data_IF_614310812614
#
_entry.id   IF_614310812614
#
_cell.length_a   1.000
_cell.length_b   1.000
_cell.length_c   1.000
_cell.angle_alpha   90.00
_cell.angle_beta   90.00
_cell.angle_gamma   90.00
#
_symmetry.space_group_name_H-M   'P 1'
#
loop_
_entity.id
_entity.type
_entity.pdbx_description
1 polymer ?
#
# COMPACT_ATOMS: atom_id res chain seq x y z
N UNK A 1 -16.55 16.20 -30.26
CA UNK A 1 -16.77 17.26 -29.64
C UNK A 1 -16.12 16.82 -28.19
N UNK A 2 -14.77 17.95 -28.33
CA UNK A 2 -13.70 17.50 -26.63
C UNK A 2 -14.48 17.90 -25.35
N UNK A 3 -15.07 16.52 -24.64
CA UNK A 3 -15.44 17.34 -23.71
C UNK A 3 -14.52 18.31 -22.65
N UNK A 4 -14.67 18.99 -22.30
CA UNK A 4 -13.98 19.71 -21.46
C UNK A 4 -13.77 19.31 -20.23
N UNK A 5 -13.32 18.70 -19.29
CA UNK A 5 -13.03 18.21 -18.46
C UNK A 5 -13.02 19.12 -17.27
N UNK A 6 -13.72 19.77 -16.41
CA UNK A 6 -13.77 20.62 -15.50
C UNK A 6 -14.25 20.08 -14.33
N UNK A 7 -14.16 19.09 -14.15
CA UNK A 7 -14.32 18.27 -12.94
C UNK A 7 -14.04 16.58 -12.82
N UNK A 8 -12.33 17.15 -13.07
CA UNK A 8 -11.73 15.30 -13.29
C UNK A 8 -10.79 15.65 -11.94
N UNK A 9 -11.63 14.62 -11.15
CA UNK A 9 -10.89 14.39 -9.88
C UNK A 9 -9.24 14.55 -10.14
N UNK A 10 -8.49 15.03 -9.01
CA UNK A 10 -7.66 15.50 -9.02
C UNK A 10 -6.81 14.28 -8.53
N UNK A 11 -5.59 13.31 -9.68
CA UNK A 11 -5.16 12.50 -9.92
C UNK A 11 -4.27 12.20 -8.58
N UNK A 12 -3.45 13.09 -8.10
CA UNK A 12 -3.03 13.26 -6.78
C UNK A 12 -4.26 13.01 -5.52
N UNK A 13 -5.48 12.74 -5.44
CA UNK A 13 -6.26 12.14 -4.46
C UNK A 13 -6.51 10.80 -4.57
N UNK A 14 -6.13 10.03 -5.04
CA UNK A 14 -5.92 8.96 -5.53
C UNK A 14 -4.59 8.12 -5.61
N UNK A 15 -3.42 8.53 -5.00
CA UNK A 15 -1.99 8.41 -4.63
C UNK A 15 -2.06 7.85 -3.52
N UNK A 16 -2.04 7.01 -2.57
CA UNK A 16 -1.87 6.29 -0.86
C UNK A 16 -0.74 7.48 -0.55
N UNK A 17 -1.00 8.10 0.14
CA UNK A 17 0.54 8.63 1.74
C UNK A 17 1.04 7.32 1.75
N UNK A 18 2.96 7.54 1.33
CA UNK A 18 3.40 6.84 1.45
C UNK A 18 4.83 7.15 2.10
N UNK A 19 5.15 6.24 3.42
CA UNK A 19 6.44 6.51 4.32
C UNK A 19 7.42 5.52 3.84
N UNK A 20 8.92 6.03 3.64
CA UNK A 20 9.59 5.08 3.85
C UNK A 20 10.63 5.09 5.20
N UNK A 21 10.67 4.07 6.09
CA UNK A 21 11.22 4.23 7.26
C UNK A 21 12.38 2.79 7.48
N UNK A 22 13.36 2.99 8.06
CA UNK A 22 15.09 2.06 8.01
C UNK A 22 15.17 2.41 9.33
N UNK A 23 16.31 1.80 9.96
CA UNK A 23 16.52 1.79 11.34
C UNK A 23 17.05 3.58 11.69
N UNK A 24 18.04 3.72 10.24
CA UNK A 24 18.06 4.97 10.70
C UNK A 24 16.85 6.13 10.77
N UNK A 25 15.84 6.24 10.41
CA UNK A 25 14.82 6.96 10.38
C UNK A 25 14.03 7.18 11.84
N UNK A 26 14.15 8.68 12.19
CA UNK A 26 13.53 8.92 13.50
C UNK A 26 11.96 8.71 13.20
N UNK A 27 11.47 7.54 13.91
CA UNK A 27 10.03 7.63 14.07
C UNK A 27 9.12 8.78 14.75
N UNK A 28 9.56 9.69 15.54
CA UNK A 28 8.71 10.40 16.02
C UNK A 28 8.54 11.23 14.81
N UNK A 29 9.54 11.90 14.34
CA UNK A 29 9.31 12.53 13.05
C UNK A 29 7.85 12.49 12.75
N UNK A 30 8.54 11.11 11.35
CA UNK A 30 7.97 10.07 10.70
C UNK A 30 6.08 10.32 11.26
N UNK A 31 6.13 10.11 12.76
CA UNK A 31 4.81 10.43 13.50
C UNK A 31 4.38 11.24 13.68
N UNK A 32 4.75 12.76 13.91
CA UNK A 32 4.73 14.13 13.58
C UNK A 32 3.53 14.19 12.32
N UNK A 33 4.89 13.72 11.08
CA UNK A 33 4.06 14.25 9.97
C UNK A 33 3.05 12.80 9.31
N UNK A 34 2.41 12.03 9.87
CA UNK A 34 1.68 10.84 9.50
C UNK A 34 0.20 11.51 10.66
N UNK A 35 0.44 12.59 11.58
CA UNK A 35 -0.50 13.41 12.03
C UNK A 35 -0.93 14.10 11.40
N UNK A 36 -0.20 15.04 10.68
CA UNK A 36 -0.32 16.03 10.25
C UNK A 36 -1.14 16.00 9.12
N UNK A 37 -0.65 15.02 8.43
CA UNK A 37 -1.40 14.35 7.12
C UNK A 37 -2.90 13.45 7.19
N UNK A 38 -3.16 13.50 8.60
CA UNK A 38 -4.34 13.34 9.00
C UNK A 38 -4.45 11.44 8.73
N UNK A 39 -3.21 11.01 9.02
CA UNK A 39 -3.26 9.43 8.50
C UNK A 39 -3.09 8.68 9.55
N UNK A 40 -2.91 8.83 10.82
CA UNK A 40 -3.17 7.89 11.82
C UNK A 40 -4.33 8.06 13.07
N UNK A 41 -5.29 9.38 12.65
CA UNK A 41 -6.58 9.68 13.38
C UNK A 41 -7.33 8.47 13.53
N UNK A 42 -8.15 7.96 12.04
CA UNK A 42 -9.02 7.38 11.78
C UNK A 42 -8.46 6.29 10.82
N UNK A 43 -6.95 6.28 10.11
CA UNK A 43 -6.56 5.44 8.87
C UNK A 43 -5.65 3.90 9.22
N UNK A 44 -6.41 3.29 8.57
CA UNK A 44 -5.72 1.59 8.41
C UNK A 44 -4.66 2.15 7.63
N UNK A 45 -3.35 1.50 7.75
CA UNK A 45 -2.73 1.77 7.11
C UNK A 45 -1.80 0.03 6.76
N UNK A 46 -1.02 0.06 5.59
CA UNK A 46 0.01 -1.44 5.05
C UNK A 46 1.04 -0.99 5.69
N UNK A 47 1.50 -2.21 6.46
CA UNK A 47 3.21 -1.74 6.49
C UNK A 47 3.59 -3.06 6.29
N UNK A 48 4.59 -2.68 4.94
CA UNK A 48 5.80 -4.01 4.18
C UNK A 48 6.97 -4.17 4.58
N UNK A 49 7.38 -4.83 4.83
CA UNK A 49 9.02 -5.32 4.96
C UNK A 49 9.66 -5.26 3.17
N UNK A 50 10.45 -4.43 3.64
CA UNK A 50 11.66 -4.03 1.90
C UNK A 50 12.60 -5.11 2.64
N UNK A 51 12.31 -6.61 2.01
CA UNK A 51 13.50 -7.75 1.94
C UNK A 51 14.14 -7.32 0.64
N UNK A 52 15.83 -7.48 0.76
CA UNK A 52 16.37 -7.64 -0.34
C UNK A 52 16.40 -8.83 -1.01
N UNK A 53 15.78 -8.95 -2.64
CA UNK A 53 15.63 -9.71 -3.05
C UNK A 53 16.13 -10.98 -3.17
N UNK A 54 17.94 -10.98 -2.80
CA UNK A 54 18.48 -12.58 -1.95
C UNK A 54 17.94 -13.75 -1.68
N UNK A 55 16.78 -13.86 -1.34
CA UNK A 55 16.19 -14.85 -0.57
C UNK A 55 15.32 -15.53 -1.72
N UNK A 56 14.89 -14.74 -2.81
CA UNK A 56 13.93 -15.57 -3.99
C UNK A 56 14.11 -16.64 -4.22
N UNK A 57 15.26 -16.97 -4.06
CA UNK A 57 16.31 -18.36 -4.47
C UNK A 57 15.98 -19.45 -3.60
N UNK A 58 15.68 -19.21 -2.34
CA UNK A 58 15.46 -20.49 -1.48
C UNK A 58 13.78 -20.52 -1.66
N UNK A 59 13.42 -21.76 -2.10
CA UNK A 59 12.28 -22.58 -1.60
C UNK A 59 10.85 -22.46 -1.06
N UNK A 60 10.02 -22.38 -1.75
CA UNK A 60 8.61 -22.29 -1.68
C UNK A 60 8.06 -22.51 -0.59
N UNK A 61 8.56 -21.13 0.68
CA UNK A 61 8.06 -21.11 2.20
C UNK A 61 7.28 -19.54 2.15
N UNK A 62 7.70 -18.64 0.90
CA UNK A 62 7.43 -17.21 1.01
C UNK A 62 5.91 -16.57 0.87
N UNK A 63 5.24 -17.57 0.78
CA UNK A 63 3.54 -17.18 0.34
C UNK A 63 3.25 -17.03 1.93
N UNK A 64 3.55 -16.28 3.16
CA UNK A 64 2.34 -16.40 4.28
C UNK A 64 2.76 -15.37 5.16
N UNK A 65 3.73 -14.23 4.44
CA UNK A 65 3.82 -12.95 4.90
C UNK A 65 2.57 -11.80 4.01
N UNK A 66 1.62 -12.14 4.39
CA UNK A 66 0.68 -10.71 3.82
C UNK A 66 1.19 -9.56 4.49
N UNK A 67 1.00 -8.62 3.91
CA UNK A 67 1.60 -7.17 4.59
C UNK A 67 0.56 -6.68 5.50
N UNK A 68 1.33 -6.21 6.67
CA UNK A 68 0.16 -6.36 7.85
C UNK A 68 -0.55 -5.22 7.39
N UNK A 69 -2.13 -4.98 8.04
CA UNK A 69 -2.91 -3.80 8.54
C UNK A 69 -3.45 -3.53 9.41
N UNK A 70 -3.02 -2.33 10.35
CA UNK A 70 -2.80 -2.14 11.28
C UNK A 70 -3.44 -0.93 11.65
N UNK A 71 -3.95 -0.46 12.78
CA UNK A 71 -4.14 1.23 13.43
C UNK A 71 -2.88 1.23 13.88
N UNK A 72 -2.22 0.61 14.15
CA UNK A 72 -0.79 1.08 15.15
C UNK A 72 0.59 0.41 14.68
N UNK A 73 0.67 1.49 13.00
CA UNK A 73 2.11 1.34 12.96
C UNK A 73 3.41 1.32 13.59
N UNK A 74 3.35 1.81 14.57
CA UNK A 74 4.86 2.38 15.27
C UNK A 74 5.10 1.68 16.59
N UNK A 75 4.12 0.44 16.51
CA UNK A 75 4.43 -0.40 17.44
C UNK A 75 4.86 -1.50 16.68
N UNK A 76 4.11 -2.13 15.75
CA UNK A 76 5.15 -2.78 14.86
C UNK A 76 6.08 -2.74 14.02
N UNK A 77 6.47 -1.14 14.16
CA UNK A 77 7.70 -0.76 13.12
C UNK A 77 8.76 -1.50 14.76
N UNK A 78 8.62 -0.64 15.30
CA UNK A 78 9.39 -1.43 16.95
C UNK A 78 10.03 -3.00 17.09
N UNK A 79 8.70 -3.28 16.48
CA UNK A 79 8.78 -4.93 16.87
C UNK A 79 9.52 -5.47 15.77
N UNK A 80 9.06 -4.92 14.62
CA UNK A 80 9.96 -5.23 13.60
C UNK A 80 11.25 -5.33 13.75
N UNK A 81 12.08 -4.11 14.28
CA UNK A 81 13.40 -3.13 14.43
C UNK A 81 13.75 -4.47 15.39
N UNK A 82 12.95 -4.38 16.48
CA UNK A 82 13.50 -5.61 17.61
C UNK A 82 13.90 -7.42 16.93
N UNK A 83 13.05 -7.59 16.41
CA UNK A 83 13.27 -8.52 15.45
C UNK A 83 14.38 -9.31 14.93
N UNK A 84 14.11 -8.33 13.35
CA UNK A 84 15.18 -8.71 12.34
C UNK A 84 14.96 -7.56 11.02
N UNK A 85 15.75 -5.89 11.97
CA UNK A 85 16.26 -5.33 10.75
C UNK A 85 17.68 -5.32 11.01
N UNK A 86 18.60 -6.36 9.96
CA UNK A 86 19.75 -6.29 9.89
C UNK A 86 20.03 -5.13 8.96
N UNK A 87 21.15 -4.11 8.79
CA UNK A 87 21.75 -3.79 8.24
C UNK A 87 20.85 -2.22 7.25
N UNK A 88 20.28 -1.61 6.09
CA UNK A 88 19.72 -0.67 5.46
C UNK A 88 18.00 -1.31 4.81
N UNK A 89 17.57 -2.28 5.43
CA UNK A 89 16.40 -2.61 5.30
C UNK A 89 15.31 -1.95 5.67
N UNK A 90 14.21 -1.66 4.95
CA UNK A 90 13.26 -0.90 5.18
C UNK A 90 12.03 -1.03 5.22
N UNK A 91 11.05 -0.41 6.20
CA UNK A 91 9.60 -0.97 5.98
C UNK A 91 8.85 0.62 5.34
N UNK A 92 7.85 -0.19 4.60
CA UNK A 92 6.94 0.70 3.82
C UNK A 92 5.92 0.89 4.33
N UNK A 93 5.64 2.26 4.64
CA UNK A 93 4.08 2.34 5.67
C UNK A 93 3.29 3.07 4.23
N UNK A 94 1.82 2.46 4.10
CA UNK A 94 1.05 2.93 2.93
C UNK A 94 -0.15 3.14 3.60
N UNK A 95 -1.02 4.33 3.37
CA UNK A 95 -2.79 4.50 3.75
C UNK A 95 -3.16 3.55 3.28
N UNK A 96 -3.77 2.69 3.75
CA UNK A 96 -4.73 1.84 2.85
C UNK A 96 -5.86 2.19 2.50
N UNK A 97 -6.41 2.04 1.28
CA UNK A 97 -7.56 2.65 1.13
C UNK A 97 -8.67 1.90 1.32
N UNK A 98 -9.59 2.63 2.45
CA UNK A 98 -10.34 1.92 3.27
C UNK A 98 -12.13 1.65 2.06
N UNK A 99 -12.05 3.27 1.47
CA UNK A 99 -13.15 3.14 0.53
C UNK A 99 -12.71 2.76 -1.39
N UNK A 100 -12.04 1.82 -1.77
CA UNK A 100 -11.92 1.09 -3.08
C UNK A 100 -13.38 1.47 -3.95
N UNK A 101 -13.05 1.55 -5.22
CA UNK A 101 -14.16 1.02 -6.38
C UNK A 101 -14.39 0.14 -6.11
N UNK A 102 -16.09 -0.63 -5.77
CA UNK A 102 -16.33 -2.04 -5.71
C UNK A 102 -17.37 -2.33 -7.06
N UNK A 103 -17.11 -3.79 -7.79
CA UNK A 103 -17.57 -4.21 -8.46
C UNK A 103 -18.46 -5.03 -8.09
N UNK A 104 -19.88 -4.73 -8.36
CA UNK A 104 -20.76 -5.97 -7.49
C UNK A 104 -20.69 -6.29 -5.87
N UNK A 105 -20.36 -5.17 -4.93
CA UNK A 105 -19.88 -5.53 -3.70
C UNK A 105 -18.61 -6.12 -3.35
N UNK A 106 -17.86 -6.26 -4.13
CA UNK A 106 -16.64 -7.22 -4.20
C UNK A 106 -15.14 -6.11 -4.71
N UNK A 107 -13.85 -6.03 -3.62
CA UNK A 107 -12.81 -5.54 -4.21
C UNK A 107 -12.14 -6.02 -5.34
N UNK A 108 -11.76 -5.44 -6.33
CA UNK A 108 -10.88 -6.01 -7.57
C UNK A 108 -9.91 -4.72 -7.74
N UNK A 109 -8.30 -5.32 -8.24
CA UNK A 109 -7.79 -4.79 -8.60
C UNK A 109 -7.40 -5.26 -10.11
N UNK A 110 -6.61 -4.39 -11.12
CA UNK A 110 -6.74 -4.24 -12.32
C UNK A 110 -4.99 -4.54 -12.59
N UNK A 111 -4.59 -5.30 -13.54
CA UNK A 111 -3.74 -5.35 -14.08
C UNK A 111 -3.18 -4.81 -15.81
N UNK A 112 -2.61 -3.64 -15.80
CA UNK A 112 -2.70 -3.22 -17.30
C UNK A 112 -0.87 -3.06 -17.34
N UNK A 113 -0.45 -3.69 -18.69
CA UNK A 113 0.63 -3.80 -19.60
C UNK A 113 0.26 -2.58 -20.44
N UNK A 114 2.21 -1.84 -20.19
CA UNK A 114 2.61 -0.85 -20.98
C UNK A 114 3.29 -1.06 -21.70
N UNK A 115 3.82 -0.79 -22.95
CA UNK A 115 5.26 -1.06 -23.56
C UNK A 115 5.91 -0.22 -23.78
N UNK A 116 6.97 0.64 -23.25
CA UNK A 116 8.12 1.41 -23.10
C UNK A 116 8.45 1.54 -24.57
N UNK A 117 8.47 1.98 -25.87
CA UNK A 117 9.37 1.84 -26.57
C UNK A 117 10.26 2.72 -26.93
N UNK A 118 10.38 4.13 -26.36
CA UNK A 118 11.52 5.07 -25.96
C UNK A 118 11.25 5.73 -25.30
N UNK A 119 12.37 6.07 -24.17
CA UNK A 119 12.46 7.31 -23.40
C UNK A 119 13.11 8.79 -23.88
N UNK A 120 13.47 9.03 -25.12
CA UNK A 120 13.52 9.88 -25.80
C UNK A 120 12.68 9.98 -26.56
N UNK A 121 11.91 10.80 -28.06
CA UNK A 121 10.80 10.96 -27.05
C UNK A 121 10.21 9.96 -26.17
N UNK A 122 9.60 10.15 -25.38
CA UNK A 122 8.72 9.34 -24.30
C UNK A 122 7.61 8.60 -24.97
N UNK A 123 7.50 7.11 -25.46
CA UNK A 123 6.64 6.46 -26.08
C UNK A 123 6.09 5.63 -25.16
N UNK A 124 4.88 5.84 -25.07
CA UNK A 124 4.66 4.20 -24.34
C UNK A 124 3.07 3.86 -24.88
N UNK A 125 3.32 2.81 -25.20
CA UNK A 125 1.78 2.17 -25.88
C UNK A 125 1.33 1.08 -24.63
N UNK A 126 0.12 1.15 -24.30
CA UNK A 126 -0.84 0.71 -23.78
C UNK A 126 -1.52 -0.71 -23.86
N UNK A 127 -1.59 -1.80 -23.55
CA UNK A 127 -2.37 -2.93 -23.70
C UNK A 127 -3.47 -3.26 -22.80
N UNK A 128 -4.33 -3.71 -23.25
CA UNK A 128 -5.25 -4.24 -22.11
C UNK A 128 -4.94 -4.86 -21.63
N UNK A 129 -5.84 -4.80 -20.08
CA UNK A 129 -5.42 -5.93 -18.84
C UNK A 129 -6.36 -6.88 -18.51
N UNK A 130 -5.61 -7.17 -17.10
CA UNK A 130 -7.07 -8.18 -16.24
C UNK A 130 -7.72 -7.45 -15.18
N UNK A 131 -8.53 -8.32 -15.01
CA UNK A 131 -9.59 -7.49 -13.97
C UNK A 131 -9.41 -9.19 -12.44
N UNK A 132 -8.52 -8.82 -11.29
CA UNK A 132 -8.69 -9.74 -10.46
C UNK A 132 -9.58 -9.29 -9.34
N UNK A 133 -11.14 -10.34 -9.23
CA UNK A 133 -11.66 -10.11 -8.42
C UNK A 133 -11.99 -10.31 -6.35
N UNK A 134 -11.95 -10.17 -5.57
CA UNK A 134 -12.19 -10.65 -4.52
C UNK A 134 -13.17 -11.67 -4.58
N UNK A 135 -12.97 -12.77 -4.22
CA UNK A 135 -13.76 -13.83 -3.48
C UNK A 135 -15.19 -13.44 -2.78
N UNK A 136 -14.29 -12.87 -2.23
CA UNK A 136 -15.16 -12.31 -1.06
C UNK A 136 -15.86 -10.76 -1.07
N UNK A 137 -17.24 -10.71 -0.47
CA UNK A 137 -17.78 -9.18 -0.39
C UNK A 137 -16.91 -8.98 0.20
N UNK A 138 -16.82 -7.12 0.32
CA UNK A 138 -15.98 -6.13 0.43
C UNK A 138 -16.70 -5.66 2.35
N UNK A 139 -16.10 -5.86 3.08
CA UNK A 139 -16.18 -5.03 4.39
C UNK A 139 -16.18 -3.73 4.52
N UNK A 140 -17.10 -3.25 4.99
CA UNK A 140 -16.84 -1.50 5.56
C UNK A 140 -15.96 -1.46 6.17
N UNK A 141 -15.21 0.12 6.19
CA UNK A 141 -14.19 0.43 6.94
C UNK A 141 -14.20 -0.12 8.81
N UNK A 142 -15.52 0.54 9.17
CA UNK A 142 -15.36 0.08 10.63
C UNK A 142 -15.43 -1.34 10.67
N UNK A 143 -15.99 -2.17 9.85
CA UNK A 143 -16.24 -3.89 10.14
C UNK A 143 -14.60 -4.24 10.12
N UNK A 144 -13.84 -3.67 8.97
CA UNK A 144 -12.08 -3.74 8.83
C UNK A 144 -11.04 -3.52 10.07
N UNK A 145 -11.85 -2.10 10.44
CA UNK A 145 -10.87 -1.93 11.81
C UNK A 145 -11.18 -3.17 12.73
N UNK A 146 -12.21 -3.38 13.15
CA UNK A 146 -12.53 -4.40 14.22
C UNK A 146 -11.65 -5.61 14.00
N UNK A 147 -11.90 -6.01 12.61
CA UNK A 147 -11.67 -7.46 12.01
C UNK A 147 -10.08 -7.41 12.48
N UNK A 148 -9.29 -5.90 12.17
CA UNK A 148 -7.79 -6.37 11.97
C UNK A 148 -7.14 -5.87 13.35
N UNK A 149 -7.99 -5.25 14.73
CA UNK A 149 -7.43 -4.79 15.48
C UNK A 149 -7.62 -5.88 16.72
N UNK A 150 -8.75 -7.11 16.07
CA UNK A 150 -8.83 -8.53 16.80
C UNK A 150 -7.50 -9.40 16.59
N UNK A 151 -6.93 -9.12 15.43
CA UNK A 151 -5.76 -10.13 14.63
C UNK A 151 -4.63 -9.62 15.48
N UNK A 152 -4.36 -8.49 16.37
CA UNK A 152 -3.18 -7.98 16.78
C UNK A 152 -2.87 -8.09 18.37
#
# INVERSE_FOLDING_TARGET
>A
KMHSYSNCPNYADFIPKTFMVNLRTDLHSVQGDMREKGIIKHGLVVVKHQHRQRQFSKGRSSAHRLPLVTTKPFSEIKRLRKQHLEGDDGVLIQQYIASPLLWQGRKFSFRAWALMVSTNPLLVLYHDGIIYRSLYSYLSTGQKQQRFANIT
#
